data_IF_553282352883
#
_entry.id   IF_553282352883
#
_cell.length_a   1.000
_cell.length_b   1.000
_cell.length_c   1.000
_cell.angle_alpha   90.00
_cell.angle_beta   90.00
_cell.angle_gamma   90.00
#
_symmetry.space_group_name_H-M   'P 1'
#
loop_
_entity.id
_entity.type
_entity.pdbx_description
1 polymer ?
#
# COMPACT_ATOMS: atom_id res chain seq x y z
N UNK A 1 10.61 -38.02 50.02
CA UNK A 1 11.39 -38.18 49.08
C UNK A 1 10.86 -37.36 47.83
N UNK A 2 11.32 -36.84 46.86
CA UNK A 2 10.94 -36.18 45.61
C UNK A 2 9.67 -35.77 45.29
N UNK A 3 9.34 -34.17 45.58
CA UNK A 3 8.59 -32.91 44.54
C UNK A 3 8.95 -33.14 43.28
N UNK A 4 8.30 -32.62 42.15
CA UNK A 4 7.79 -32.56 40.46
C UNK A 4 6.67 -33.93 40.63
N UNK A 5 5.74 -33.26 39.78
CA UNK A 5 5.33 -33.19 38.44
C UNK A 5 4.45 -32.16 37.82
N UNK A 6 4.76 -31.38 37.55
CA UNK A 6 4.41 -30.49 36.52
C UNK A 6 2.88 -30.49 35.59
N UNK A 7 1.62 -29.30 35.77
CA UNK A 7 1.85 -28.43 34.84
C UNK A 7 1.15 -28.84 33.49
N UNK A 8 -0.24 -28.94 33.60
CA UNK A 8 -1.08 -29.47 32.46
C UNK A 8 -1.55 -28.41 31.87
N UNK A 9 -1.64 -27.11 32.03
CA UNK A 9 -2.33 -25.79 31.26
C UNK A 9 -2.20 -26.59 29.67
N UNK A 10 -3.39 -26.90 29.20
CA UNK A 10 -4.12 -26.68 28.29
C UNK A 10 -4.16 -25.66 27.45
N UNK A 11 -3.13 -24.60 26.81
CA UNK A 11 -3.17 -23.99 26.01
C UNK A 11 -4.08 -24.22 24.53
N UNK A 12 -4.95 -23.27 25.01
CA UNK A 12 -6.01 -22.63 23.79
C UNK A 12 -4.98 -22.31 22.60
N UNK A 13 -4.66 -23.68 21.91
CA UNK A 13 -4.15 -23.36 20.24
C UNK A 13 -5.45 -23.27 19.33
N UNK A 14 -6.05 -21.73 19.69
CA UNK A 14 -6.50 -20.97 18.99
C UNK A 14 -5.78 -20.91 17.31
N UNK A 15 -6.29 -21.43 17.04
CA UNK A 15 -5.76 -21.38 15.43
C UNK A 15 -6.56 -20.17 14.65
N UNK A 16 -5.63 -19.37 14.96
CA UNK A 16 -5.85 -17.84 14.52
C UNK A 16 -5.51 -17.69 12.99
N UNK A 17 -6.46 -18.24 12.64
CA UNK A 17 -6.88 -18.03 10.93
C UNK A 17 -7.07 -16.64 10.38
N UNK A 18 -5.97 -16.15 10.35
CA UNK A 18 -5.54 -14.89 9.63
C UNK A 18 -5.90 -14.78 8.80
N UNK A 19 -7.27 -14.23 8.45
CA UNK A 19 -8.13 -13.68 7.31
C UNK A 19 -7.31 -12.85 5.77
N UNK A 20 -7.33 -13.99 5.24
CA UNK A 20 -6.10 -13.54 4.38
C UNK A 20 -6.80 -12.76 3.18
N UNK A 21 -6.71 -10.78 3.81
CA UNK A 21 -7.73 -9.81 2.54
C UNK A 21 -7.18 -10.29 1.34
N UNK A 22 -8.22 -10.61 0.31
CA UNK A 22 -8.10 -10.07 -1.04
C UNK A 22 -7.72 -8.93 -1.28
N UNK A 23 -7.03 -8.24 -1.97
CA UNK A 23 -6.73 -7.02 -2.70
C UNK A 23 -7.49 -5.97 -2.95
N UNK A 24 -8.58 -6.87 -3.58
CA UNK A 24 -9.94 -5.98 -3.96
C UNK A 24 -10.50 -5.75 -2.96
N UNK A 25 -10.80 -6.29 -1.79
CA UNK A 25 -11.35 -6.18 -0.64
C UNK A 25 -10.97 -5.43 0.30
N UNK A 26 -8.97 -5.31 0.21
CA UNK A 26 -8.51 -4.03 0.89
C UNK A 26 -8.62 -3.05 0.25
N UNK A 27 -9.15 -2.88 -1.24
CA UNK A 27 -8.84 -1.41 -1.67
C UNK A 27 -10.04 -1.03 -1.58
N UNK A 28 -11.77 -2.10 -1.71
CA UNK A 28 -12.85 -1.35 -1.08
C UNK A 28 -12.93 -0.57 -0.28
N UNK A 29 -12.23 -1.60 1.03
CA UNK A 29 -12.38 -0.96 2.62
C UNK A 29 -11.57 0.24 2.61
N UNK A 30 -10.37 0.52 2.12
CA UNK A 30 -9.70 1.74 1.90
C UNK A 30 -10.35 2.79 1.46
N UNK A 31 -10.61 2.58 0.14
CA UNK A 31 -11.48 4.08 -0.62
C UNK A 31 -12.55 4.11 0.16
N UNK A 32 -13.69 3.12 0.65
CA UNK A 32 -14.96 3.65 1.25
C UNK A 32 -14.54 3.96 2.75
N UNK A 33 -13.60 3.67 3.42
CA UNK A 33 -13.71 3.90 4.85
C UNK A 33 -12.21 4.53 5.05
N UNK A 34 -10.88 5.25 4.36
CA UNK A 34 -9.97 5.92 4.65
C UNK A 34 -10.24 7.26 4.27
N UNK A 35 -9.73 8.18 5.16
CA UNK A 35 -9.24 9.75 4.92
C UNK A 35 -8.86 9.93 3.63
N UNK A 36 -8.98 10.54 2.82
CA UNK A 36 -8.37 10.80 1.34
C UNK A 36 -7.37 12.27 1.49
N UNK A 37 -5.76 11.44 0.94
CA UNK A 37 -5.03 12.63 1.78
C UNK A 37 -4.04 13.10 0.48
N UNK A 38 -4.70 12.49 -0.67
CA UNK A 38 -4.52 13.54 -1.90
C UNK A 38 -4.61 11.95 -3.24
N UNK A 39 -4.90 13.36 -4.36
CA UNK A 39 -4.39 12.07 -5.42
C UNK A 39 -3.78 13.30 -6.41
N UNK A 40 -3.26 12.58 -7.79
CA UNK A 40 -2.46 13.20 -8.67
C UNK A 40 -3.00 12.35 -10.04
N UNK A 41 -3.61 12.94 -11.12
CA UNK A 41 -3.78 12.33 -12.26
C UNK A 41 -2.62 12.28 -13.39
N UNK A 42 -3.31 11.59 -14.42
CA UNK A 42 -2.05 11.85 -15.72
C UNK A 42 -1.75 12.51 -16.01
N UNK A 43 -2.49 13.56 -16.16
CA UNK A 43 -1.64 15.04 -16.44
C UNK A 43 -0.76 15.29 -15.85
N UNK A 44 -1.09 15.78 -14.35
CA UNK A 44 0.42 15.78 -12.96
C UNK A 44 1.12 14.78 -13.48
N UNK A 45 1.17 13.56 -13.61
CA UNK A 45 2.14 12.53 -13.16
C UNK A 45 3.16 12.70 -14.57
N UNK A 46 2.33 13.17 -15.71
CA UNK A 46 3.06 12.67 -16.70
C UNK A 46 4.11 11.59 -17.05
N UNK A 47 3.58 10.66 -16.94
CA UNK A 47 4.06 9.61 -16.44
C UNK A 47 3.50 8.46 -18.20
N UNK A 48 4.71 7.85 -18.29
CA UNK A 48 4.18 6.49 -19.85
C UNK A 48 3.45 5.64 -18.81
N UNK A 49 3.37 5.01 -17.85
CA UNK A 49 3.73 4.09 -17.05
C UNK A 49 2.19 3.91 -16.38
N UNK A 50 2.38 5.17 -15.32
CA UNK A 50 1.33 5.56 -13.89
C UNK A 50 0.27 6.54 -15.18
N UNK A 51 -0.66 6.04 -14.59
CA UNK A 51 -2.02 6.67 -14.81
C UNK A 51 -2.55 7.33 -13.68
N UNK A 52 -2.93 7.00 -12.74
CA UNK A 52 -3.18 7.58 -11.12
C UNK A 52 -2.86 7.64 -10.09
N UNK A 53 -2.24 8.09 -9.36
CA UNK A 53 -2.43 7.40 -7.35
C UNK A 53 -2.84 8.13 -6.42
N UNK A 54 -3.51 7.45 -5.82
CA UNK A 54 -4.47 8.33 -4.39
C UNK A 54 -3.82 7.76 -3.46
N UNK A 55 -3.94 8.38 -2.31
CA UNK A 55 -3.41 8.00 -1.08
C UNK A 55 -4.42 8.24 -0.27
N UNK A 56 -4.76 7.02 0.54
CA UNK A 56 -5.42 7.26 1.76
C UNK A 56 -4.98 7.51 3.28
N UNK A 57 -5.33 7.34 4.28
CA UNK A 57 -5.01 7.09 5.74
C UNK A 57 -5.87 6.42 6.57
N UNK A 58 -5.81 5.23 6.90
CA UNK A 58 -6.91 4.62 8.00
C UNK A 58 -5.46 3.84 9.42
N UNK A 59 -6.26 4.36 10.32
CA UNK A 59 -5.88 4.16 11.34
C UNK A 59 -3.93 4.21 11.50
N UNK A 60 -3.55 5.57 11.06
CA UNK A 60 -2.41 5.78 11.29
C UNK A 60 -1.00 5.57 9.88
N UNK A 61 -2.17 4.55 9.14
CA UNK A 61 -1.29 4.01 8.07
C UNK A 61 -1.79 4.67 6.63
N UNK A 62 -0.95 4.91 5.78
CA UNK A 62 -0.92 5.19 4.91
C UNK A 62 -1.05 4.47 3.33
N UNK A 63 -2.01 4.41 3.10
CA UNK A 63 -2.43 3.38 1.60
C UNK A 63 -2.39 4.15 0.24
N UNK A 64 -1.89 3.86 -0.29
CA UNK A 64 -1.62 4.05 -1.98
C UNK A 64 -2.40 3.25 -2.81
N UNK A 65 -2.96 3.93 -3.23
CA UNK A 65 -3.61 3.08 -4.88
C UNK A 65 -3.14 3.66 -6.15
N UNK A 66 -2.54 2.98 -6.80
CA UNK A 66 -2.13 3.21 -8.23
C UNK A 66 -2.73 2.54 -9.03
N UNK A 67 -3.05 3.31 -10.22
CA UNK A 67 -3.64 2.85 -11.62
C UNK A 67 -2.55 2.96 -12.53
N UNK A 68 -2.29 1.36 -12.92
CA UNK A 68 -0.42 1.25 -14.11
C UNK A 68 -1.49 1.26 -15.41
N UNK A 69 -1.32 2.01 -16.19
CA UNK A 69 -1.43 1.85 -17.57
C UNK A 69 -0.98 -0.22 -17.96
N UNK A 70 -1.76 -0.76 -19.01
CA UNK A 70 -0.69 -2.36 -19.37
C UNK A 70 0.03 -2.15 -20.01
N UNK A 71 0.52 -0.92 -21.05
CA UNK A 71 1.95 -0.68 -21.86
C UNK A 71 1.40 1.26 -22.18
N UNK A 72 2.83 1.80 -22.67
CA UNK A 72 2.29 2.99 -23.30
C UNK A 72 1.39 3.89 -23.37
N UNK A 73 1.29 3.22 -24.28
CA UNK A 73 -0.09 3.71 -25.32
C UNK A 73 -1.68 3.05 -24.88
N UNK A 74 -1.30 1.92 -23.84
CA UNK A 74 -3.12 2.03 -23.48
C UNK A 74 -3.94 2.88 -22.41
N UNK A 75 -4.98 3.06 -23.04
CA UNK A 75 -6.00 3.67 -22.15
C UNK A 75 -6.55 2.78 -21.12
N UNK A 76 -6.34 1.71 -21.15
CA UNK A 76 -6.39 0.61 -20.08
C UNK A 76 -5.61 0.61 -19.02
N UNK A 77 -5.58 0.39 -17.29
CA UNK A 77 -5.25 0.57 -16.17
C UNK A 77 -5.73 -0.94 -15.38
N UNK A 78 -4.08 -1.37 -14.69
CA UNK A 78 -4.66 -1.84 -13.76
C UNK A 78 -4.31 -1.53 -12.53
N UNK A 79 -5.09 -1.74 -11.03
CA UNK A 79 -5.18 -0.76 -10.35
C UNK A 79 -4.41 -1.86 -9.26
N UNK A 80 -3.27 -1.45 -8.42
CA UNK A 80 -2.02 -1.89 -7.74
C UNK A 80 -2.74 -1.16 -5.82
N UNK A 81 -2.44 -1.67 -5.07
CA UNK A 81 -2.55 -1.32 -3.79
C UNK A 81 -1.28 -0.91 -2.87
N UNK A 82 -0.42 -0.50 -2.16
CA UNK A 82 0.68 -0.28 -1.78
C UNK A 82 0.60 -0.01 -0.41
N UNK A 83 0.77 -0.95 0.61
CA UNK A 83 0.06 -0.65 2.46
C UNK A 83 1.77 -0.22 3.08
N UNK A 84 1.13 0.36 4.32
CA UNK A 84 2.20 1.29 5.12
C UNK A 84 3.18 2.27 4.92
N UNK A 85 2.61 2.72 3.96
CA UNK A 85 3.87 3.73 3.10
C UNK A 85 4.14 4.88 4.62
N UNK A 86 4.95 5.25 4.69
CA UNK A 86 5.67 6.35 6.08
C UNK A 86 5.69 7.62 5.05
N UNK A 87 4.69 8.43 5.83
CA UNK A 87 4.16 9.71 6.04
C UNK A 87 5.24 10.55 4.82
N UNK A 88 6.64 10.71 5.47
CA UNK A 88 7.55 11.13 4.39
C UNK A 88 7.85 10.76 3.13
N UNK A 89 7.53 9.56 3.31
CA UNK A 89 7.75 8.68 1.50
C UNK A 89 6.34 9.12 0.71
N UNK A 90 5.25 9.30 1.27
CA UNK A 90 4.40 9.82 0.21
C UNK A 90 4.49 11.11 0.36
N UNK A 91 5.30 12.14 1.23
CA UNK A 91 5.35 13.73 0.67
C UNK A 91 6.63 13.85 -0.24
N UNK A 92 7.45 12.67 -0.48
CA UNK A 92 8.58 12.90 -1.24
C UNK A 92 8.17 12.60 -2.45
N UNK A 93 7.25 11.83 -2.88
CA UNK A 93 6.67 11.28 -3.62
C UNK A 93 5.72 12.37 -4.46
N UNK A 94 5.16 12.90 -3.89
CA UNK A 94 3.97 14.28 -3.91
C UNK A 94 4.81 15.52 -4.62
N UNK A 95 5.61 15.74 -3.63
CA UNK A 95 6.26 17.13 -3.60
C UNK A 95 7.30 17.00 -3.92
N UNK A 96 8.48 15.66 -4.25
CA UNK A 96 9.60 15.83 -4.16
C UNK A 96 10.37 16.73 -3.38
N UNK A 97 11.73 16.72 -3.61
CA UNK A 97 12.84 16.99 -2.46
C UNK A 97 14.13 17.86 -3.33
N UNK A 98 15.11 18.18 -2.41
CA UNK A 98 16.19 18.13 -3.32
C UNK A 98 17.47 17.12 -3.42
N UNK A 99 17.30 16.53 -4.65
CA UNK A 99 18.18 15.53 -4.99
C UNK A 99 17.27 14.41 -5.68
N UNK A 100 16.29 14.99 -5.66
CA UNK A 100 14.86 13.79 -5.83
C UNK A 100 14.79 13.69 -7.60
N UNK A 101 14.41 13.04 -7.88
CA UNK A 101 14.77 12.33 -9.22
C UNK A 101 13.32 13.48 -9.89
N UNK A 102 12.70 14.06 -11.55
CA UNK A 102 12.00 15.38 -11.40
C UNK A 102 11.04 14.23 -11.92
N UNK A 103 10.79 13.29 -12.59
CA UNK A 103 9.63 12.59 -13.14
C UNK A 103 9.09 11.85 -11.94
N UNK A 104 7.44 11.62 -11.26
CA UNK A 104 6.46 10.87 -10.67
C UNK A 104 6.85 9.60 -10.70
N UNK A 105 7.43 8.88 -12.05
CA UNK A 105 7.80 7.36 -12.12
C UNK A 105 8.98 7.23 -11.47
N UNK A 106 9.71 7.89 -11.66
CA UNK A 106 10.84 7.25 -10.92
C UNK A 106 11.12 7.62 -8.97
N UNK A 107 10.25 8.51 -8.71
CA UNK A 107 10.16 8.40 -7.27
C UNK A 107 8.97 7.99 -7.15
N UNK A 108 8.17 7.41 -7.55
CA UNK A 108 6.99 6.21 -7.48
C UNK A 108 8.06 4.82 -6.98
N UNK A 109 8.86 4.41 -8.08
CA UNK A 109 10.04 3.53 -7.51
C UNK A 109 10.75 3.72 -6.62
N UNK A 110 11.38 4.88 -6.17
CA UNK A 110 12.04 4.97 -5.23
C UNK A 110 11.24 5.23 -3.73
N UNK A 111 10.27 5.68 -3.64
CA UNK A 111 9.48 5.71 -2.49
C UNK A 111 8.21 4.74 -2.21
N UNK A 112 7.64 4.33 -3.14
CA UNK A 112 5.90 3.40 -3.49
C UNK A 112 6.21 2.33 -3.43
N UNK A 113 6.90 1.66 -4.64
CA UNK A 113 6.81 0.16 -5.41
C UNK A 113 7.02 -0.65 -4.41
N UNK A 114 7.82 -0.33 -3.32
CA UNK A 114 8.45 -1.70 -2.54
C UNK A 114 7.48 -1.59 -1.70
N UNK A 115 6.18 -1.12 -1.39
CA UNK A 115 5.15 -1.00 0.09
C UNK A 115 3.65 -1.85 -1.01
N UNK A 116 4.33 -3.05 -2.18
CA UNK A 116 3.18 -3.61 -2.30
C UNK A 116 2.43 -4.52 -1.19
N UNK A 117 0.98 -4.23 -1.67
CA UNK A 117 0.65 -5.09 -0.40
C UNK A 117 0.33 -6.37 -0.27
N UNK A 118 1.20 -7.07 0.25
CA UNK A 118 0.94 -9.10 0.52
C UNK A 118 -0.07 -9.58 0.14
N UNK A 119 -1.07 -9.16 -0.84
CA UNK A 119 -2.22 -9.72 -0.63
C UNK A 119 -2.28 -10.94 -1.52
N UNK A 120 -3.46 -12.03 -1.40
CA UNK A 120 -3.20 -13.27 -2.21
C UNK A 120 -5.08 -13.60 -2.62
#
# INVERSE_FOLDING_TARGET
>A
MKKFVLLLALMCSGNSFSQQISCNRLLEFVESGGYGKGSLSSYTLNSSWLYKVTAYEYNYSIYVVAEIKRNEYSFSTNTYIFCGIPSQNWSNFRYGGYGDPNSYGKRFHKYIIDYVCNCY
#
